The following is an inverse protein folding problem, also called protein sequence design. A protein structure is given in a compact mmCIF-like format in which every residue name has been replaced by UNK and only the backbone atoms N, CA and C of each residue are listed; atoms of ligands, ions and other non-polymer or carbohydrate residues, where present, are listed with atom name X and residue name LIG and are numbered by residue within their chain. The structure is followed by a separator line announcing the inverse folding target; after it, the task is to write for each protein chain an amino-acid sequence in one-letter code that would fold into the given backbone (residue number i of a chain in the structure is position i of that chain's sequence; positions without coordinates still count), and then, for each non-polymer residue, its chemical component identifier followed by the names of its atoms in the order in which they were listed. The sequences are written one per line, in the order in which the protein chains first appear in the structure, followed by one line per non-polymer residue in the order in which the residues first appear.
data_IF_211220050362
#
_entry.id   IF_211220050362
#
_cell.length_a   1.000
_cell.length_b   1.000
_cell.length_c   1.000
_cell.angle_alpha   90.00
_cell.angle_beta   90.00
_cell.angle_gamma   90.00
#
_symmetry.space_group_name_H-M   'P 1'
#
loop_
_entity.id
_entity.type
_entity.pdbx_description
1 polymer ?
#
# COMPACT_ATOMS: atom_id res chain seq x y z
N UNK A 1 -1.67 -23.31 -27.60
CA UNK A 1 -1.04 -22.08 -27.92
C UNK A 1 -2.06 -20.53 -27.08
N UNK A 2 -2.21 -21.08 -26.27
CA UNK A 2 -2.52 -20.05 -25.27
C UNK A 2 -1.56 -18.94 -24.46
N UNK A 3 -0.31 -19.58 -23.88
CA UNK A 3 0.76 -19.13 -23.45
C UNK A 3 1.53 -18.14 -24.21
N UNK A 4 1.22 -18.67 -25.52
CA UNK A 4 1.89 -17.26 -27.09
C UNK A 4 1.49 -16.53 -26.73
N UNK A 5 0.18 -16.87 -27.03
CA UNK A 5 -1.03 -15.20 -26.67
C UNK A 5 -0.52 -14.47 -26.12
N UNK A 6 -0.60 -14.92 -24.68
CA UNK A 6 -0.55 -14.25 -23.43
C UNK A 6 0.61 -12.88 -23.77
N UNK A 7 1.94 -14.08 -24.17
CA UNK A 7 2.82 -13.60 -23.90
C UNK A 7 3.40 -12.46 -25.10
N UNK A 8 2.83 -12.47 -26.14
CA UNK A 8 2.58 -11.47 -27.61
C UNK A 8 1.48 -10.27 -26.92
N UNK A 9 0.26 -10.46 -25.91
CA UNK A 9 -0.14 -9.73 -25.61
C UNK A 9 0.82 -8.72 -24.35
N UNK A 10 1.28 -9.46 -23.73
CA UNK A 10 1.74 -9.06 -22.18
C UNK A 10 3.54 -9.99 -22.05
N UNK A 11 3.97 -9.23 -22.83
CA UNK A 11 5.78 -9.49 -23.07
C UNK A 11 6.61 -9.37 -21.45
N UNK A 12 6.05 -8.74 -20.85
CA UNK A 12 6.42 -8.51 -19.22
C UNK A 12 6.16 -9.73 -18.43
N UNK A 13 5.35 -10.77 -19.07
CA UNK A 13 4.90 -11.63 -18.12
C UNK A 13 5.78 -12.83 -17.82
N UNK A 14 5.92 -12.79 -16.12
CA UNK A 14 6.47 -13.56 -15.72
C UNK A 14 6.46 -15.32 -15.47
N UNK A 15 7.31 -16.70 -15.35
CA UNK A 15 6.87 -17.93 -15.28
C UNK A 15 6.00 -18.23 -14.35
N UNK A 16 6.07 -17.01 -13.15
CA UNK A 16 5.32 -17.49 -12.19
C UNK A 16 3.90 -17.11 -12.32
N UNK A 17 3.74 -15.95 -12.74
CA UNK A 17 2.73 -15.06 -13.13
C UNK A 17 1.60 -16.16 -14.11
N UNK A 18 2.71 -16.75 -15.17
CA UNK A 18 2.11 -17.61 -16.12
C UNK A 18 1.26 -18.80 -15.33
N UNK A 19 2.21 -19.51 -14.83
CA UNK A 19 1.81 -20.72 -13.68
C UNK A 19 0.43 -20.11 -12.73
N UNK A 20 0.89 -19.42 -11.99
CA UNK A 20 -0.53 -18.87 -11.60
C UNK A 20 -1.93 -19.26 -12.63
N UNK A 21 -1.89 -17.94 -13.43
CA UNK A 21 -2.97 -18.04 -14.38
C UNK A 21 -3.19 -19.81 -15.03
N UNK A 22 -2.52 -20.71 -15.58
CA UNK A 22 -2.70 -22.21 -15.77
C UNK A 22 -3.30 -22.67 -14.35
N UNK A 23 -3.16 -22.28 -12.91
CA UNK A 23 -3.72 -22.72 -11.88
C UNK A 23 -5.31 -21.86 -11.99
N UNK A 24 -5.00 -21.05 -11.92
CA UNK A 24 -6.77 -20.32 -12.02
C UNK A 24 -7.72 -21.02 -12.92
N UNK A 25 -7.49 -21.22 -14.79
CA UNK A 25 -7.98 -21.68 -15.36
C UNK A 25 -8.20 -23.50 -14.82
N UNK A 26 -7.88 -23.69 -14.01
CA UNK A 26 -8.28 -25.26 -13.60
C UNK A 26 -7.56 -26.21 -14.48
N UNK A 27 -6.35 -25.90 -14.94
CA UNK A 27 -5.68 -26.69 -15.97
C UNK A 27 -4.85 -27.69 -14.60
N UNK A 28 -5.09 -28.68 -14.43
CA UNK A 28 -5.14 -29.67 -13.70
C UNK A 28 -3.25 -30.61 -14.20
N UNK A 29 -2.60 -29.84 -14.17
CA UNK A 29 -1.44 -29.64 -14.27
C UNK A 29 0.14 -30.18 -13.67
N UNK A 30 0.63 -31.26 -13.01
CA UNK A 30 1.31 -31.42 -12.25
C UNK A 30 2.92 -30.83 -12.79
N UNK A 31 2.31 -29.62 -12.93
CA UNK A 31 3.69 -29.14 -13.64
C UNK A 31 4.54 -28.02 -13.12
N UNK A 32 5.91 -28.49 -12.44
CA UNK A 32 6.98 -27.14 -11.86
C UNK A 32 7.28 -25.77 -12.13
N UNK A 33 7.68 -24.82 -11.70
CA UNK A 33 7.52 -23.51 -12.01
C UNK A 33 8.71 -23.65 -13.39
N UNK A 34 9.60 -24.45 -12.55
CA UNK A 34 10.66 -24.89 -13.91
C UNK A 34 10.60 -25.50 -14.91
N UNK A 35 9.81 -26.39 -15.34
CA UNK A 35 9.39 -26.85 -16.81
C UNK A 35 7.91 -25.60 -17.59
N UNK A 36 7.44 -24.82 -16.83
CA UNK A 36 6.73 -23.80 -17.19
C UNK A 36 7.56 -22.10 -17.80
N UNK A 37 8.84 -22.20 -17.40
CA UNK A 37 9.74 -21.27 -17.29
C UNK A 37 10.36 -21.26 -18.39
N UNK A 38 11.06 -23.12 -18.84
CA UNK A 38 11.64 -23.46 -19.76
C UNK A 38 10.93 -23.47 -20.90
N UNK A 39 9.51 -23.60 -20.49
CA UNK A 39 8.54 -23.84 -22.04
C UNK A 39 8.50 -22.25 -22.66
N UNK A 40 8.19 -21.53 -21.53
CA UNK A 40 8.17 -20.25 -21.83
C UNK A 40 9.39 -19.18 -22.21
N UNK A 41 10.94 -20.16 -22.27
CA UNK A 41 12.00 -19.16 -22.60
C UNK A 41 11.76 -19.46 -24.51
N UNK A 42 11.31 -21.22 -24.05
CA UNK A 42 11.69 -21.70 -25.78
C UNK A 42 10.77 -21.03 -26.63
N UNK A 43 9.37 -20.75 -26.13
CA UNK A 43 8.49 -19.92 -26.66
C UNK A 43 8.57 -18.53 -27.19
N UNK A 44 9.22 -17.96 -26.42
CA UNK A 44 10.50 -16.73 -26.62
C UNK A 44 11.05 -16.51 -28.00
N UNK A 45 11.80 -17.58 -27.86
CA UNK A 45 13.31 -18.39 -28.97
C UNK A 45 11.95 -18.68 -30.07
N UNK A 46 11.06 -19.10 -30.08
CA UNK A 46 10.83 -19.60 -31.25
C UNK A 46 9.82 -18.55 -32.56
N UNK A 47 9.25 -17.93 -31.27
CA UNK A 47 7.98 -16.59 -32.15
C UNK A 47 8.92 -15.00 -31.67
N UNK A 48 10.42 -14.80 -31.72
CA UNK A 48 11.05 -14.12 -31.48
C UNK A 48 10.03 -12.82 -30.52
N UNK A 49 9.93 -13.29 -29.16
CA UNK A 49 9.01 -12.70 -28.25
C UNK A 49 9.80 -11.84 -27.71
N UNK A 50 10.58 -10.35 -27.54
CA UNK A 50 11.19 -9.61 -26.97
C UNK A 50 10.62 -9.93 -25.43
N UNK A 51 11.56 -10.36 -24.54
CA UNK A 51 10.55 -10.16 -22.63
C UNK A 51 10.71 -8.40 -22.19
N UNK A 52 10.41 -8.16 -22.25
CA UNK A 52 9.94 -6.46 -21.66
C UNK A 52 10.60 -6.39 -20.26
N UNK A 53 11.28 -5.87 -19.74
CA UNK A 53 11.81 -5.46 -18.24
C UNK A 53 11.07 -4.20 -17.91
N UNK A 54 9.81 -3.59 -17.05
CA UNK A 54 9.91 -2.73 -16.84
C UNK A 54 10.67 -2.71 -15.57
N UNK A 55 11.78 -1.74 -15.23
CA UNK A 55 12.26 -1.58 -14.12
C UNK A 55 11.08 -0.81 -13.44
N UNK A 56 11.28 -0.42 -12.52
CA UNK A 56 10.26 0.29 -11.42
C UNK A 56 11.02 1.67 -11.63
N UNK A 57 9.78 2.33 -12.32
CA UNK A 57 9.77 3.89 -11.92
C UNK A 57 9.90 4.56 -10.25
N UNK A 58 9.43 4.21 -9.77
CA UNK A 58 9.51 4.53 -8.18
C UNK A 58 9.91 3.31 -7.23
N UNK A 59 11.13 3.71 -6.94
CA UNK A 59 11.93 3.06 -6.22
C UNK A 59 11.70 3.84 -4.49
N UNK A 60 11.94 2.78 -3.21
CA UNK A 60 12.10 3.40 -2.08
C UNK A 60 13.28 4.82 -2.42
N UNK A 61 12.79 6.09 -2.03
CA UNK A 61 13.30 7.17 -2.05
C UNK A 61 14.18 6.75 -1.01
N UNK A 62 15.91 7.08 -0.43
CA UNK A 62 16.16 7.14 0.78
C UNK A 62 15.65 8.35 1.86
N UNK A 63 15.55 7.51 3.27
CA UNK A 63 14.71 8.23 4.16
C UNK A 63 15.27 9.51 4.11
N UNK A 64 14.18 10.51 4.27
CA UNK A 64 14.41 12.04 4.61
C UNK A 64 15.05 12.26 6.04
N UNK A 65 16.09 13.77 5.88
CA UNK A 65 16.75 13.39 7.02
C UNK A 65 16.02 13.08 8.53
N UNK A 66 16.59 12.94 9.78
CA UNK A 66 15.95 13.00 11.02
C UNK A 66 15.20 14.30 11.20
N UNK A 67 13.56 13.99 11.60
CA UNK A 67 12.82 15.47 11.97
C UNK A 67 12.44 15.91 10.74
N UNK A 68 12.82 15.55 9.73
CA UNK A 68 12.49 16.35 8.23
C UNK A 68 11.06 16.27 7.61
N UNK A 69 10.58 15.04 7.69
CA UNK A 69 9.19 14.50 7.14
C UNK A 69 8.57 13.74 8.08
N UNK A 70 6.71 13.45 8.21
CA UNK A 70 6.00 12.42 9.03
C UNK A 70 4.95 12.43 8.00
N UNK A 71 4.49 11.38 8.62
CA UNK A 71 3.14 10.64 7.73
C UNK A 71 2.25 11.04 8.92
N UNK A 72 1.10 11.17 8.24
CA UNK A 72 -0.20 11.61 8.59
C UNK A 72 -1.04 10.49 8.52
N UNK A 73 -2.03 9.94 9.35
CA UNK A 73 -2.66 9.27 8.46
C UNK A 73 -3.77 8.88 9.35
N UNK A 74 -5.06 8.99 9.23
CA UNK A 74 -6.95 8.59 10.02
C UNK A 74 -7.08 7.32 9.85
N UNK A 75 -7.29 6.56 10.23
CA UNK A 75 -8.29 5.36 9.98
C UNK A 75 -9.55 5.20 11.05
N UNK A 76 -10.21 4.49 10.73
CA UNK A 76 -11.68 3.59 11.54
C UNK A 76 -10.71 2.26 12.13
N UNK A 77 -10.50 2.25 13.22
CA UNK A 77 -10.30 0.61 13.61
C UNK A 77 -11.43 0.53 14.51
N UNK A 78 -12.42 -0.59 14.52
CA UNK A 78 -13.17 -1.22 15.18
C UNK A 78 -12.42 -2.83 16.14
N UNK A 79 -13.05 -2.06 17.44
CA UNK A 79 -12.40 -2.90 18.72
C UNK A 79 -13.76 -3.75 19.70
N UNK A 80 -13.12 -4.96 19.92
CA UNK A 80 -14.06 -5.33 20.40
C UNK A 80 -13.92 -5.47 22.13
N UNK A 81 -14.90 -5.30 23.02
CA UNK A 81 -15.10 -5.21 23.96
C UNK A 81 -16.03 -6.68 24.34
N UNK A 82 -16.19 -6.65 25.97
CA UNK A 82 -16.94 -8.15 26.37
C UNK A 82 -18.34 -8.02 26.22
N UNK A 83 -18.66 -7.03 25.60
CA UNK A 83 -20.23 -6.63 25.64
C UNK A 83 -20.56 -6.20 24.08
N UNK A 84 -19.87 -5.00 23.41
CA UNK A 84 -20.21 -4.92 22.53
C UNK A 84 -19.00 -4.82 21.09
N UNK A 85 -19.22 -4.32 19.75
CA UNK A 85 -18.27 -4.08 18.95
C UNK A 85 -18.67 -2.46 19.07
N UNK A 86 -17.18 -1.81 19.19
CA UNK A 86 -16.74 -0.41 19.11
C UNK A 86 -15.90 0.01 17.89
N UNK A 87 -16.30 1.23 16.88
CA UNK A 87 -15.90 1.88 16.35
C UNK A 87 -14.74 3.09 16.75
N UNK A 88 -13.56 3.20 16.83
CA UNK A 88 -13.09 4.73 17.06
C UNK A 88 -11.80 4.87 16.01
N UNK A 89 -11.73 6.54 16.06
CA UNK A 89 -10.98 7.03 15.07
C UNK A 89 -9.60 6.87 15.38
N UNK A 90 -8.44 6.74 14.64
CA UNK A 90 -7.06 6.91 15.34
C UNK A 90 -6.39 7.65 14.59
N UNK A 91 -5.77 8.47 15.33
CA UNK A 91 -5.09 9.61 14.35
C UNK A 91 -3.38 9.32 14.82
N UNK A 92 -2.58 8.81 13.46
CA UNK A 92 -1.27 8.70 13.60
C UNK A 92 -0.51 9.14 12.49
N UNK A 93 1.00 9.86 13.38
CA UNK A 93 1.77 10.25 13.22
C UNK A 93 3.23 9.45 13.10
N UNK A 94 3.99 9.30 12.05
CA UNK A 94 4.95 8.55 11.81
C UNK A 94 6.07 9.56 10.86
N UNK A 95 7.09 9.62 12.02
CA UNK A 95 8.68 10.68 11.52
C UNK A 95 9.24 9.27 10.40
N UNK A 96 9.17 9.60 8.85
CA UNK A 96 9.48 8.91 8.05
C UNK A 96 10.89 8.53 8.28
N UNK A 97 11.89 9.23 8.57
CA UNK A 97 13.36 8.32 9.51
C UNK A 97 13.75 7.09 9.90
N UNK A 98 12.71 7.45 11.63
CA UNK A 98 13.23 6.82 12.38
C UNK A 98 11.72 5.96 12.64
N UNK A 99 10.98 5.93 12.01
CA UNK A 99 9.73 5.32 12.21
C UNK A 99 8.96 5.22 13.19
N UNK A 100 9.24 6.19 14.19
CA UNK A 100 8.88 6.99 15.55
C UNK A 100 7.59 7.52 14.96
N UNK A 101 6.21 6.43 16.67
CA UNK A 101 5.08 7.22 15.58
C UNK A 101 4.52 7.53 17.06
N UNK A 102 3.60 8.38 16.78
CA UNK A 102 2.74 9.14 17.63
C UNK A 102 1.38 8.58 17.19
N UNK A 103 0.25 8.08 18.43
CA UNK A 103 -1.15 7.47 17.59
C UNK A 103 -2.05 7.80 19.44
N UNK A 104 -3.21 8.53 18.83
CA UNK A 104 -4.33 9.19 19.68
C UNK A 104 -5.73 8.12 19.07
N UNK A 105 -6.53 7.51 19.77
CA UNK A 105 -7.70 7.19 19.93
C UNK A 105 -8.76 8.63 19.74
N UNK A 106 -9.55 8.73 18.88
CA UNK A 106 -11.15 9.03 19.55
C UNK A 106 -12.43 8.51 19.52
N UNK A 107 -12.93 8.61 20.30
CA UNK A 107 -14.50 8.28 20.28
C UNK A 107 -15.66 8.94 19.55
N UNK A 108 -14.93 10.16 19.16
CA UNK A 108 -16.06 11.19 18.18
C UNK A 108 -15.78 11.14 17.00
N UNK A 109 -16.71 11.24 15.99
CA UNK A 109 -16.92 11.67 14.37
C UNK A 109 -15.74 12.73 14.27
N UNK A 110 -15.53 12.78 13.43
CA UNK A 110 -14.22 13.81 12.67
C UNK A 110 -14.24 15.49 12.95
N UNK A 111 -13.55 15.92 13.89
CA UNK A 111 -13.94 17.72 13.73
C UNK A 111 -12.37 18.23 13.46
N UNK A 112 -12.55 19.44 12.97
CA UNK A 112 -11.06 20.03 12.53
C UNK A 112 -10.70 20.36 13.44
N UNK A 113 -11.37 20.76 14.85
CA UNK A 113 -10.63 21.15 16.09
C UNK A 113 -10.00 19.87 16.70
N UNK A 114 -10.48 18.76 16.38
CA UNK A 114 -9.84 17.23 16.59
C UNK A 114 -8.25 16.91 16.47
N UNK A 115 -8.49 17.60 14.88
CA UNK A 115 -7.54 17.04 14.03
C UNK A 115 -6.19 18.02 14.44
N UNK A 116 -6.49 19.97 14.64
CA UNK A 116 -5.39 20.54 15.12
C UNK A 116 -5.00 19.99 16.34
N UNK A 117 -5.81 19.70 17.72
CA UNK A 117 -5.18 19.05 18.64
C UNK A 117 -4.10 17.88 18.89
N UNK A 118 -4.57 17.16 17.81
CA UNK A 118 -4.30 15.68 17.26
C UNK A 118 -2.13 16.15 17.11
N UNK A 119 -2.52 17.22 15.81
CA UNK A 119 -1.01 17.27 15.83
C UNK A 119 -0.56 18.61 16.84
N UNK A 120 -0.58 18.95 17.05
CA UNK A 120 -0.32 19.76 18.47
C UNK A 120 0.43 18.98 20.00
N UNK A 121 -0.59 18.00 19.94
CA UNK A 121 -0.34 16.80 20.71
C UNK A 121 1.07 16.12 20.35
N UNK A 122 1.05 15.76 19.26
CA UNK A 122 2.29 14.80 18.18
C UNK A 122 3.40 15.59 18.35
N UNK A 123 3.25 16.96 18.49
CA UNK A 123 4.24 17.79 18.13
C UNK A 123 5.14 18.30 19.76
N UNK A 124 4.19 18.21 20.73
CA UNK A 124 4.59 18.03 21.64
C UNK A 124 5.29 16.51 21.98
N UNK A 125 4.73 15.66 21.63
CA UNK A 125 5.54 14.55 22.21
C UNK A 125 6.79 14.00 21.32
N UNK A 126 6.93 14.88 20.18
CA UNK A 126 8.02 14.57 19.55
C UNK A 126 9.22 15.35 20.32
N UNK A 127 8.88 16.54 20.90
CA UNK A 127 9.53 17.86 21.12
C UNK A 127 9.82 19.03 20.20
N UNK A 128 8.87 18.45 18.97
CA UNK A 128 8.71 19.44 17.68
C UNK A 128 8.05 19.30 16.78
N UNK A 129 8.04 19.87 16.15
CA UNK A 129 7.20 19.72 14.93
C UNK A 129 8.34 19.36 13.33
N UNK A 130 8.05 18.21 12.40
CA UNK A 130 8.60 18.00 11.29
C UNK A 130 8.50 19.10 10.17
N UNK A 131 9.72 19.25 9.42
CA UNK A 131 9.96 20.28 8.73
C UNK A 131 8.17 20.07 7.52
N UNK A 132 8.06 18.89 7.23
CA UNK A 132 7.19 18.62 6.14
C UNK A 132 5.95 17.42 7.13
N UNK A 133 4.91 17.25 6.58
CA UNK A 133 3.81 16.20 7.02
C UNK A 133 3.00 15.71 5.75
N UNK A 134 3.60 14.74 5.65
CA UNK A 134 2.77 14.10 4.00
C UNK A 134 1.33 13.48 4.43
N UNK A 135 0.52 13.81 3.70
CA UNK A 135 -0.89 13.22 4.31
C UNK A 135 -1.25 12.11 2.90
N UNK A 136 -1.76 11.28 3.73
CA UNK A 136 -1.43 10.14 2.33
C UNK A 136 -3.29 9.79 2.54
N UNK A 137 -3.77 9.71 1.22
CA UNK A 137 -4.96 9.36 0.40
C UNK A 137 -6.59 9.86 1.19
N UNK A 138 -6.45 10.85 2.11
CA UNK A 138 -7.23 11.30 3.19
C UNK A 138 -8.46 11.90 2.00
N UNK A 139 -8.96 11.65 1.63
CA UNK A 139 -10.63 12.29 1.09
C UNK A 139 -11.07 13.11 1.97
N UNK A 140 -11.15 12.72 3.20
CA UNK A 140 -11.64 12.83 4.51
C UNK A 140 -11.09 14.08 4.99
N UNK A 141 -10.04 14.78 5.00
CA UNK A 141 -9.23 15.92 4.95
C UNK A 141 -10.03 17.01 3.92
N UNK A 142 -10.76 17.04 3.18
CA UNK A 142 -11.52 17.79 2.03
C UNK A 142 -12.33 17.90 1.92
N UNK A 143 -13.18 16.78 2.87
CA UNK A 143 -15.07 16.96 2.51
C UNK A 143 -15.19 17.67 4.05
N UNK A 144 -15.84 18.79 4.04
CA UNK A 144 -16.32 19.77 4.38
C UNK A 144 -17.19 18.68 5.74
N UNK A 145 -17.69 19.35 6.90
CA UNK A 145 -18.10 18.81 7.89
C UNK A 145 -19.52 18.06 7.64
N UNK A 146 -19.39 16.56 7.42
CA UNK A 146 -20.62 16.05 7.18
C UNK A 146 -21.44 15.73 8.51
N UNK A 147 -22.36 17.15 8.71
CA UNK A 147 -23.52 16.89 10.14
C UNK A 147 -24.00 15.88 9.53
N UNK A 148 -24.16 14.88 10.66
CA UNK A 148 -24.74 13.32 10.68
C UNK A 148 -26.31 14.03 11.06
N UNK A 149 -26.84 13.53 9.81
CA UNK A 149 -28.31 13.84 10.29
C UNK A 149 -29.30 13.03 10.65
#
# INVERSE_FOLDING_TARGET
MEIAGWLKTYPDLSAAQVLDWLMEKKFSTNVCEGTVRNYIRWLREEYDIPKIVHKRQYEAIEDPPMGHQARWTSEKQSFWTQTAVGQTLVYRFVLAHSRYKYVEWSASPFTTRDVIQAHENAFEYYGGMPKEIVYDQDHLILVSETTVT
#
